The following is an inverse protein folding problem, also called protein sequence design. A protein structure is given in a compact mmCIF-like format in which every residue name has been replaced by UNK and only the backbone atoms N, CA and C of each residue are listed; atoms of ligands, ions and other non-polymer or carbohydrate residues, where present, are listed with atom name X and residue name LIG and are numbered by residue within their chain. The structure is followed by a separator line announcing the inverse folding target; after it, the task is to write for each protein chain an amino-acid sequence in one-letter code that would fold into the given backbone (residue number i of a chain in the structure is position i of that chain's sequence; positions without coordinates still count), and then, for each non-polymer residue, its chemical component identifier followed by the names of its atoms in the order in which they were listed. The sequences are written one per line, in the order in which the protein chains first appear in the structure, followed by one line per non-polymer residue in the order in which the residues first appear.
data_IF_008345018364
#
_entry.id   IF_008345018364
#
_cell.length_a   1.000
_cell.length_b   1.000
_cell.length_c   1.000
_cell.angle_alpha   90.00
_cell.angle_beta   90.00
_cell.angle_gamma   90.00
#
_symmetry.space_group_name_H-M   'P 1'
#
loop_
_entity.id
_entity.type
_entity.pdbx_description
1 polymer ?
#
# COMPACT_ATOMS: atom_id res chain seq x y z
N UNK A 1 6.13 -5.19 -19.58
CA UNK A 1 7.74 -4.87 -19.17
C UNK A 1 8.75 -4.94 -20.17
N UNK A 2 8.88 -5.96 -20.49
CA UNK A 2 9.85 -6.30 -21.84
C UNK A 2 10.68 -4.90 -22.06
N UNK A 3 9.41 -4.04 -22.75
CA UNK A 3 10.44 -3.29 -23.42
C UNK A 3 10.75 -2.05 -22.38
N UNK A 4 10.54 -1.84 -21.52
CA UNK A 4 10.54 -1.15 -20.59
C UNK A 4 11.64 -1.46 -19.91
N UNK A 5 12.10 -2.74 -19.77
CA UNK A 5 13.77 -3.31 -18.95
C UNK A 5 14.82 -3.07 -20.49
N UNK A 6 14.20 -3.38 -21.53
CA UNK A 6 15.07 -3.07 -22.65
C UNK A 6 15.60 -1.56 -22.74
N UNK A 7 14.92 -0.43 -22.34
CA UNK A 7 15.50 0.38 -22.85
C UNK A 7 15.11 1.30 -21.69
N UNK A 8 15.03 1.28 -20.22
CA UNK A 8 15.09 2.33 -19.10
C UNK A 8 15.93 1.60 -17.91
N UNK A 9 16.48 2.29 -17.39
CA UNK A 9 17.01 1.94 -16.29
C UNK A 9 16.44 1.45 -15.06
N UNK A 10 16.22 0.64 -13.88
CA UNK A 10 15.56 0.14 -13.03
C UNK A 10 14.54 1.86 -12.19
N UNK A 11 15.83 2.80 -12.13
CA UNK A 11 15.17 4.01 -11.59
C UNK A 11 13.94 4.86 -12.10
N UNK A 12 14.20 4.82 -13.78
CA UNK A 12 12.94 4.94 -14.62
C UNK A 12 12.18 4.30 -14.81
N UNK A 13 12.15 2.82 -14.87
CA UNK A 13 10.85 2.08 -14.76
C UNK A 13 10.05 2.43 -13.39
N UNK A 14 10.79 2.30 -12.51
CA UNK A 14 10.40 2.55 -10.89
C UNK A 14 9.47 3.95 -10.92
N UNK A 15 10.04 5.02 -11.39
CA UNK A 15 9.25 6.66 -11.94
C UNK A 15 7.99 6.38 -12.60
N UNK A 16 8.30 5.71 -13.78
CA UNK A 16 6.83 5.26 -15.10
C UNK A 16 5.76 4.40 -14.28
N UNK A 17 6.54 3.74 -13.15
CA UNK A 17 5.85 2.63 -12.06
C UNK A 17 4.74 3.16 -11.25
N UNK A 18 5.79 4.04 -11.06
CA UNK A 18 5.29 5.05 -9.54
C UNK A 18 3.62 6.09 -9.69
N UNK A 19 4.02 6.11 -11.27
CA UNK A 19 2.45 7.17 -11.35
C UNK A 19 1.35 6.74 -11.90
N UNK A 20 1.02 6.00 -10.61
CA UNK A 20 -0.04 5.36 -10.27
C UNK A 20 -1.08 6.29 -10.64
N UNK A 21 -2.06 5.65 -11.28
CA UNK A 21 -3.30 5.81 -12.05
C UNK A 21 -4.55 6.10 -11.11
N UNK A 22 -4.11 5.13 -9.78
CA UNK A 22 -5.01 5.03 -8.55
C UNK A 22 -4.66 5.89 -7.73
N UNK A 23 -5.54 6.98 -7.74
CA UNK A 23 -5.57 8.82 -7.37
C UNK A 23 -6.22 8.71 -5.88
N UNK A 24 -5.92 8.45 -4.64
CA UNK A 24 -6.82 8.60 -3.57
C UNK A 24 -7.53 10.25 -4.02
N UNK A 25 -8.83 9.33 -3.25
CA UNK A 25 -9.67 11.00 -2.61
C UNK A 25 -9.13 11.68 -1.65
N UNK A 26 -8.45 13.20 -2.08
CA UNK A 26 -7.55 14.24 -0.95
C UNK A 26 -8.48 14.51 -0.20
N UNK A 27 -9.86 14.72 -0.22
CA UNK A 27 -10.99 15.17 1.00
C UNK A 27 -10.31 14.59 2.44
N UNK A 28 -10.49 13.20 2.19
CA UNK A 28 -10.44 12.98 3.70
C UNK A 28 -8.79 12.89 4.51
N UNK A 29 -7.58 12.87 3.32
CA UNK A 29 -6.45 13.23 3.99
C UNK A 29 -5.97 15.25 3.77
N UNK A 30 -7.35 15.88 3.67
CA UNK A 30 -6.47 17.84 4.05
C UNK A 30 -6.53 17.98 5.63
N UNK A 31 -7.21 17.61 6.44
CA UNK A 31 -7.20 17.61 7.64
C UNK A 31 -5.68 16.91 8.33
N UNK A 32 -5.30 16.12 7.67
CA UNK A 32 -3.90 15.58 8.25
C UNK A 32 -2.44 16.66 7.03
N UNK A 33 -2.65 17.12 6.37
CA UNK A 33 -1.99 17.83 5.29
C UNK A 33 -2.11 19.30 5.73
N UNK A 34 -2.93 19.95 6.71
CA UNK A 34 -3.37 20.87 6.79
C UNK A 34 -2.37 21.12 8.43
N UNK A 35 -2.50 19.95 9.44
CA UNK A 35 -1.94 20.04 10.56
C UNK A 35 -0.32 20.01 10.47
N UNK A 36 -0.10 19.26 8.83
CA UNK A 36 1.85 19.03 9.06
C UNK A 36 1.85 20.33 8.60
N UNK A 37 1.54 21.04 7.48
CA UNK A 37 1.89 22.25 7.35
C UNK A 37 1.98 23.03 8.40
N UNK A 38 1.08 23.33 9.42
CA UNK A 38 1.46 24.47 10.41
C UNK A 38 2.47 23.58 11.71
N UNK A 39 2.51 22.35 12.05
CA UNK A 39 3.08 21.98 13.03
C UNK A 39 4.48 21.38 12.34
N UNK A 40 5.03 20.69 11.31
CA UNK A 40 6.16 19.94 10.72
C UNK A 40 6.11 18.59 11.28
N UNK A 41 5.21 18.24 12.21
CA UNK A 41 5.24 16.77 13.37
C UNK A 41 4.89 15.67 11.98
N UNK A 42 6.05 14.77 12.37
CA UNK A 42 5.55 13.81 11.25
C UNK A 42 4.56 13.00 11.91
N UNK A 43 5.28 12.36 13.51
CA UNK A 43 4.40 12.08 14.44
C UNK A 43 2.75 12.22 14.42
N UNK A 44 2.84 13.01 14.65
CA UNK A 44 0.98 13.81 14.31
C UNK A 44 0.50 13.63 13.56
N UNK A 45 1.14 13.57 11.86
CA UNK A 45 0.28 13.79 11.44
C UNK A 45 0.33 11.83 10.93
N UNK A 46 1.00 10.86 11.26
CA UNK A 46 1.47 9.78 10.96
C UNK A 46 -0.18 8.86 11.87
N UNK A 47 0.02 9.86 12.75
CA UNK A 47 -1.41 9.80 14.36
C UNK A 47 -2.57 9.74 13.41
N UNK A 48 -3.08 11.15 12.85
CA UNK A 48 -4.16 11.39 12.60
C UNK A 48 -4.62 10.60 11.11
N UNK A 49 -3.17 10.24 10.57
CA UNK A 49 -3.82 9.54 9.33
C UNK A 49 -4.20 7.84 10.00
N UNK A 50 -3.52 7.59 10.71
CA UNK A 50 -3.90 6.28 11.09
C UNK A 50 -5.22 5.94 11.70
N UNK A 51 -5.40 7.34 12.66
CA UNK A 51 -7.13 7.69 13.13
C UNK A 51 -8.08 7.90 12.17
N UNK A 52 -7.55 8.11 11.21
CA UNK A 52 -8.76 8.58 9.92
C UNK A 52 -8.96 6.93 9.22
N UNK A 53 -7.70 6.45 8.55
CA UNK A 53 -7.64 5.23 8.14
C UNK A 53 -8.17 4.15 8.50
N UNK A 54 -8.53 4.10 10.26
CA UNK A 54 -9.32 3.35 10.96
C UNK A 54 -10.74 3.47 10.87
N UNK A 55 -10.74 4.79 10.84
CA UNK A 55 -12.40 4.90 10.97
C UNK A 55 -13.30 4.70 10.04
N UNK A 56 -12.50 4.76 9.03
CA UNK A 56 -12.84 4.46 7.43
C UNK A 56 -13.09 2.84 6.99
N UNK A 57 -11.84 2.57 7.36
CA UNK A 57 -11.40 0.75 7.23
C UNK A 57 -12.49 -0.28 7.73
N UNK A 58 -12.83 0.60 8.86
CA UNK A 58 -13.82 -0.44 10.19
C UNK A 58 -15.22 -0.50 9.53
N UNK A 59 -15.83 0.84 8.69
CA UNK A 59 -16.97 0.69 8.00
C UNK A 59 -16.64 0.18 7.09
N UNK A 60 -15.74 0.08 5.82
CA UNK A 60 -15.56 0.08 4.56
C UNK A 60 -15.64 -1.52 4.31
N UNK A 61 -14.91 -2.30 5.13
CA UNK A 61 -14.71 -3.55 5.49
C UNK A 61 -15.25 -4.62 6.60
N UNK A 62 -15.89 -3.84 7.20
CA UNK A 62 -17.00 -4.28 8.02
C UNK A 62 -16.31 -5.28 9.42
N UNK A 63 -15.39 -4.78 10.00
CA UNK A 63 -14.36 -5.21 10.86
C UNK A 63 -14.76 -4.77 12.46
N UNK A 64 -14.54 -5.93 12.93
CA UNK A 64 -14.93 -6.34 14.62
C UNK A 64 -13.10 -5.64 15.36
N UNK A 65 -13.92 -5.51 16.29
CA UNK A 65 -12.33 -4.68 17.21
C UNK A 65 -11.52 -6.17 16.95
N UNK A 66 -11.85 -6.70 17.23
CA UNK A 66 -10.28 -7.72 17.29
C UNK A 66 -9.61 -7.89 15.90
N UNK A 67 -10.53 -7.44 14.67
CA UNK A 67 -9.74 -7.21 13.29
C UNK A 67 -9.14 -6.21 13.29
N UNK A 68 -9.67 -4.91 14.22
CA UNK A 68 -9.20 -3.42 14.31
C UNK A 68 -7.92 -3.23 15.14
N UNK A 69 -7.78 -4.46 16.26
CA UNK A 69 -6.99 -4.58 16.87
C UNK A 69 -5.35 -5.05 16.19
N UNK A 70 -5.87 -6.30 15.31
CA UNK A 70 -4.65 -6.82 14.56
C UNK A 70 -4.51 -5.89 13.60
N UNK A 71 -5.01 -5.19 12.86
CA UNK A 71 -4.38 -4.26 11.71
C UNK A 71 -4.09 -3.25 12.27
N UNK A 72 -4.25 -2.84 13.92
CA UNK A 72 -3.00 -1.76 14.28
C UNK A 72 -1.70 -2.44 14.75
N UNK A 73 -1.64 -3.71 15.16
CA UNK A 73 -0.36 -4.38 15.50
C UNK A 73 0.50 -4.76 14.26
N UNK A 74 -0.08 -4.96 13.24
CA UNK A 74 0.60 -5.64 12.02
C UNK A 74 0.87 -4.54 10.98
N UNK A 75 0.51 -3.36 11.80
CA UNK A 75 1.07 -1.84 10.58
C UNK A 75 0.44 -1.98 9.06
N UNK A 76 -0.81 -3.22 8.99
CA UNK A 76 -1.53 -3.40 7.99
C UNK A 76 -2.34 -1.88 7.39
N UNK A 77 -2.33 -1.55 6.75
CA UNK A 77 -2.94 0.09 5.87
C UNK A 77 -1.70 1.06 5.55
N UNK A 78 -2.80 2.15 5.28
CA UNK A 78 -2.19 3.43 4.06
C UNK A 78 -1.58 4.03 5.35
N UNK A 79 -1.51 4.31 6.79
CA UNK A 79 -0.83 4.89 7.45
C UNK A 79 0.32 4.01 7.71
N UNK A 80 0.78 2.59 7.84
CA UNK A 80 1.48 1.69 7.94
C UNK A 80 2.85 2.31 9.37
N UNK A 81 3.70 1.55 9.87
CA UNK A 81 4.27 1.55 11.16
C UNK A 81 5.39 2.81 10.61
N UNK A 82 5.52 3.63 11.79
CA UNK A 82 6.10 4.45 11.66
C UNK A 82 7.64 4.36 12.29
N UNK A 83 8.87 4.38 11.27
CA UNK A 83 10.07 3.86 12.10
C UNK A 83 11.19 4.99 11.66
N UNK A 84 11.34 5.50 12.75
CA UNK A 84 12.30 6.90 12.51
C UNK A 84 11.79 8.10 11.68
N UNK A 85 12.61 8.14 10.18
CA UNK A 85 12.56 8.35 8.91
C UNK A 85 11.53 8.29 7.80
N UNK A 86 11.43 6.29 8.09
CA UNK A 86 10.52 5.44 7.19
C UNK A 86 8.78 4.93 7.76
N UNK A 87 8.17 5.19 6.44
CA UNK A 87 7.45 4.19 7.26
C UNK A 87 7.16 2.62 6.35
N UNK A 88 6.55 1.82 6.95
CA UNK A 88 6.66 0.20 6.23
C UNK A 88 4.72 0.25 6.44
N UNK A 89 4.60 0.43 5.08
CA UNK A 89 3.02 -0.06 5.06
C UNK A 89 2.60 -1.57 4.48
N UNK A 90 2.12 -2.39 5.59
CA UNK A 90 1.75 -3.63 5.14
C UNK A 90 0.11 -3.38 4.15
N UNK A 91 0.02 -4.15 3.03
CA UNK A 91 -1.01 -3.66 2.02
C UNK A 91 -2.21 -4.62 3.05
N UNK A 92 -2.98 -4.16 2.92
CA UNK A 92 -4.62 -4.79 3.25
C UNK A 92 -4.47 -5.79 2.75
N UNK A 93 -5.57 -6.74 2.35
CA UNK A 93 -6.23 -7.86 1.22
C UNK A 93 -7.32 -6.97 0.78
N UNK A 94 -7.31 -7.37 -0.23
CA UNK A 94 -8.55 -6.60 -1.10
C UNK A 94 -9.58 -7.03 -0.57
N UNK A 95 -9.75 -8.59 -0.57
CA UNK A 95 -10.98 -9.51 -0.07
C UNK A 95 -10.98 -9.87 1.84
N UNK A 96 -11.05 -8.56 2.68
CA UNK A 96 -10.53 -8.94 3.61
C UNK A 96 -11.19 -10.27 4.53
N UNK A 97 -11.94 -10.89 4.38
CA UNK A 97 -12.68 -11.76 5.27
C UNK A 97 -12.75 -12.94 4.67
N UNK A 98 -12.63 -13.07 3.22
CA UNK A 98 -12.53 -14.03 2.05
C UNK A 98 -10.48 -14.94 2.41
N UNK A 99 -10.19 -14.53 2.42
CA UNK A 99 -8.54 -13.82 2.41
C UNK A 99 -7.89 -14.80 4.12
N UNK A 100 -8.94 -14.54 5.23
CA UNK A 100 -8.67 -15.23 6.05
C UNK A 100 -9.77 -16.41 6.27
N UNK A 101 -10.72 -16.96 5.82
CA UNK A 101 -11.64 -17.63 5.51
C UNK A 101 -10.90 -19.16 5.24
N UNK A 102 -10.26 -18.02 3.70
CA UNK A 102 -9.84 -19.58 2.69
C UNK A 102 -8.11 -20.16 3.65
N UNK A 103 -8.23 -21.83 3.03
CA UNK A 103 -6.66 -22.34 3.51
C UNK A 103 -6.54 -23.05 2.09
N UNK A 104 -7.00 -22.35 0.62
CA UNK A 104 -6.16 -22.78 -0.45
C UNK A 104 -5.52 -21.51 -0.77
N UNK A 105 -3.88 -21.77 -0.93
CA UNK A 105 -3.10 -20.71 -1.57
C UNK A 105 -3.33 -20.41 -2.55
N UNK A 106 -3.91 -20.24 -3.74
CA UNK A 106 -4.18 -19.87 -4.71
C UNK A 106 -4.92 -18.66 -4.41
N UNK A 107 -6.65 -18.78 -4.06
CA UNK A 107 -7.51 -17.75 -3.78
C UNK A 107 -7.16 -17.20 -2.31
N UNK A 108 -5.98 -17.18 -1.11
CA UNK A 108 -5.45 -16.66 -1.02
C UNK A 108 -5.23 -15.60 -1.32
N UNK A 109 -4.08 -15.80 -2.71
CA UNK A 109 -3.24 -14.41 -3.07
C UNK A 109 -4.21 -13.72 -3.86
N UNK A 110 -5.11 -14.44 -4.53
CA UNK A 110 -6.29 -13.65 -5.08
C UNK A 110 -7.23 -12.88 -4.34
N UNK A 111 -7.30 -13.35 -3.04
CA UNK A 111 -8.38 -12.70 -2.15
C UNK A 111 -7.31 -11.67 -1.68
N UNK A 112 -5.93 -11.62 -1.92
CA UNK A 112 -5.32 -10.45 -1.20
C UNK A 112 -4.50 -9.18 -2.00
N UNK A 113 -4.73 -9.79 -3.58
CA UNK A 113 -3.93 -8.51 -4.60
C UNK A 113 -4.73 -7.51 -4.72
N UNK A 114 -4.74 -6.66 -5.11
CA UNK A 114 -5.98 -5.45 -5.41
C UNK A 114 -5.96 -5.19 -6.69
N UNK A 115 -4.26 -5.77 -7.43
CA UNK A 115 -4.77 -5.61 -8.99
C UNK A 115 -5.04 -6.41 -9.56
N UNK A 116 -6.63 -6.13 -10.32
CA UNK A 116 -7.31 -7.38 -11.17
C UNK A 116 -6.76 -7.96 -12.23
N UNK A 117 -5.63 -7.46 -12.55
CA UNK A 117 -4.87 -8.28 -13.78
C UNK A 117 -3.61 -9.10 -13.13
N UNK A 118 -3.39 -8.83 -12.03
CA UNK A 118 -2.70 -10.06 -11.02
C UNK A 118 -2.69 -10.68 -10.47
N UNK A 119 -3.99 -10.54 -9.60
CA UNK A 119 -4.99 -11.36 -8.88
C UNK A 119 -5.36 -12.65 -9.47
N UNK A 120 -6.01 -12.19 -10.80
CA UNK A 120 -6.79 -13.44 -11.94
C UNK A 120 -5.34 -14.46 -12.14
N UNK A 121 -4.07 -14.06 -12.57
CA UNK A 121 -3.39 -15.09 -12.66
C UNK A 121 -2.96 -15.75 -11.56
N UNK A 122 -2.96 -15.64 -10.66
CA UNK A 122 -2.80 -16.39 -9.13
C UNK A 122 -3.33 -17.49 -9.19
N UNK A 123 -5.02 -17.04 -9.74
CA UNK A 123 -6.59 -17.72 -9.19
C UNK A 123 -5.92 -19.10 -10.58
N UNK A 124 -4.88 -18.85 -11.67
CA UNK A 124 -5.10 -19.87 -12.79
C UNK A 124 -3.75 -20.59 -12.76
N UNK A 125 -3.14 -19.49 -11.71
CA UNK A 125 -1.46 -20.77 -11.70
C UNK A 125 -0.38 -20.49 -12.57
N UNK A 126 -0.72 -18.72 -13.65
CA UNK A 126 -0.17 -18.57 -14.13
C UNK A 126 1.12 -17.74 -13.44
N UNK A 127 2.25 -17.33 -13.98
CA UNK A 127 3.63 -16.74 -14.03
C UNK A 127 3.09 -15.23 -14.00
N UNK A 128 3.18 -14.44 -12.79
CA UNK A 128 2.78 -12.92 -13.14
C UNK A 128 3.92 -12.81 -13.58
N UNK A 129 3.64 -11.13 -14.70
CA UNK A 129 5.04 -10.58 -14.76
C UNK A 129 6.00 -10.06 -13.79
N UNK A 130 7.15 -8.99 -14.24
CA UNK A 130 7.68 -8.95 -13.14
C UNK A 130 7.24 -7.59 -11.98
N UNK A 131 7.88 -8.08 -10.85
CA UNK A 131 7.64 -7.30 -9.82
C UNK A 131 7.30 -6.13 -9.74
N UNK A 132 8.07 -5.20 -10.67
CA UNK A 132 8.32 -3.84 -11.54
C UNK A 132 6.78 -3.21 -11.47
N UNK A 133 5.86 -4.17 -11.32
CA UNK A 133 4.22 -4.21 -11.63
C UNK A 133 4.29 -3.27 -10.31
N UNK A 134 4.59 -4.27 -9.36
CA UNK A 134 4.34 -3.44 -8.15
C UNK A 134 4.30 -2.34 -7.33
N UNK A 135 5.04 -1.63 -8.32
CA UNK A 135 5.35 -0.25 -7.98
C UNK A 135 3.97 0.65 -8.36
N UNK A 136 3.04 -0.11 -8.37
CA UNK A 136 2.13 0.53 -8.77
C UNK A 136 1.45 0.92 -7.68
N UNK A 137 1.02 -0.46 -6.78
CA UNK A 137 0.33 0.22 -4.91
C UNK A 137 1.93 1.05 -4.23
N UNK A 138 2.89 1.05 -4.73
CA UNK A 138 4.30 1.98 -4.70
C UNK A 138 3.46 3.60 -4.42
N UNK A 139 3.41 3.34 -5.98
CA UNK A 139 2.78 4.80 -6.60
C UNK A 139 1.49 5.52 -5.44
N UNK A 140 0.43 4.31 -5.29
CA UNK A 140 -0.38 4.92 -4.29
C UNK A 140 -0.24 6.01 -2.94
N UNK A 141 0.82 5.10 -2.35
CA UNK A 141 1.49 5.20 -0.75
C UNK A 141 1.86 6.67 -1.29
N UNK A 142 2.93 6.56 -2.39
CA UNK A 142 3.91 7.93 -2.57
C UNK A 142 2.82 9.18 -2.43
N UNK A 143 2.17 9.26 -3.28
CA UNK A 143 0.58 9.92 -3.63
C UNK A 143 0.08 10.50 -2.31
N UNK A 144 -0.68 9.19 -1.50
CA UNK A 144 -0.73 9.96 0.17
C UNK A 144 0.24 11.01 0.95
N UNK A 145 1.84 10.24 0.77
CA UNK A 145 2.96 10.45 1.51
C UNK A 145 2.79 12.34 1.24
N UNK A 146 3.00 12.47 -0.16
CA UNK A 146 3.33 13.42 -1.08
C UNK A 146 2.61 14.61 -0.56
N UNK A 147 1.05 14.10 -0.75
CA UNK A 147 0.16 15.46 -0.58
C UNK A 147 -0.07 15.35 0.82
N UNK A 148 0.35 14.93 2.04
CA UNK A 148 0.46 15.22 3.36
C UNK A 148 1.64 15.69 3.68
N UNK A 149 2.92 15.52 3.36
CA UNK A 149 4.13 16.31 3.70
C UNK A 149 4.47 17.78 2.68
N UNK A 150 3.78 17.81 1.71
CA UNK A 150 3.73 18.51 0.69
C UNK A 150 5.22 19.16 -0.35
N UNK A 151 5.91 17.32 -0.21
CA UNK A 151 6.78 17.02 -0.99
C UNK A 151 7.35 15.93 -1.71
N UNK A 152 7.99 15.62 -2.21
CA UNK A 152 8.56 14.67 -2.93
C UNK A 152 8.99 13.35 -1.29
N UNK A 153 8.62 12.27 -1.38
CA UNK A 153 9.49 10.84 -1.22
C UNK A 153 9.33 9.45 -2.33
N UNK A 154 10.75 8.95 -1.36
CA UNK A 154 10.97 7.94 -2.05
C UNK A 154 10.13 6.74 -1.59
N UNK A 155 9.85 5.38 -1.98
CA UNK A 155 8.65 4.97 -2.03
C UNK A 155 10.01 3.04 -2.97
N UNK A 156 9.70 2.01 -1.87
CA UNK A 156 10.29 1.10 -2.72
C UNK A 156 9.11 -0.34 -1.84
N UNK A 157 9.74 -1.43 -2.91
CA UNK A 157 8.56 -2.72 -2.66
C UNK A 157 9.89 -3.76 -1.98
N UNK A 158 9.09 -3.78 -0.68
CA UNK A 158 10.44 -4.79 0.20
C UNK A 158 9.40 -6.22 -0.34
N UNK A 159 8.39 -6.12 0.10
CA UNK A 159 7.95 -7.73 0.18
C UNK A 159 6.79 -7.74 -0.83
N UNK A 160 6.53 -8.92 -2.08
CA UNK A 160 5.28 -8.58 -2.56
C UNK A 160 4.84 -10.75 -3.04
N UNK A 161 3.28 -10.68 -3.11
CA UNK A 161 3.26 -11.65 -3.45
C UNK A 161 3.88 -12.51 -4.66
N UNK A 162 4.31 -11.30 -5.97
CA UNK A 162 4.59 -11.78 -7.06
C UNK A 162 6.53 -12.16 -6.61
N UNK A 163 7.07 -11.68 -5.70
CA UNK A 163 8.39 -12.46 -5.39
C UNK A 163 7.81 -14.04 -4.78
N UNK A 164 6.67 -14.02 -4.39
CA UNK A 164 6.26 -15.58 -3.34
C UNK A 164 6.39 -15.01 -1.88
N UNK A 165 6.36 -13.91 -1.36
CA UNK A 165 6.19 -13.28 -0.39
C UNK A 165 4.51 -13.55 0.09
N UNK A 166 4.64 -13.70 1.54
CA UNK A 166 3.09 -14.10 1.62
C UNK A 166 2.11 -12.42 2.26
N UNK A 167 2.75 -11.53 2.25
CA UNK A 167 2.37 -10.14 2.07
C UNK A 167 3.07 -8.78 1.23
N UNK A 168 2.32 -8.25 0.87
CA UNK A 168 2.90 -6.85 0.53
C UNK A 168 3.11 -5.85 0.68
N UNK A 169 4.49 -5.18 1.32
CA UNK A 169 5.08 -4.33 2.09
C UNK A 169 5.86 -3.67 1.43
N UNK A 170 5.47 -1.70 1.56
CA UNK A 170 6.24 -1.00 0.60
C UNK A 170 6.42 0.14 1.93
N UNK A 171 7.87 0.34 1.59
CA UNK A 171 8.79 1.41 2.17
C UNK A 171 8.32 2.84 2.11
N UNK A 172 8.26 3.48 3.13
CA UNK A 172 7.73 5.29 2.29
C UNK A 172 9.24 5.84 3.14
N UNK A 173 10.13 6.57 2.43
CA UNK A 173 10.65 7.40 3.04
C UNK A 173 10.66 8.79 3.03
N UNK A 174 10.54 9.02 4.28
CA UNK A 174 9.68 10.64 4.30
C UNK A 174 10.94 11.57 4.89
#
# INVERSE_FOLDING_TARGET
MKKLKDNLSQKEINKVMTGCACITLKDYLENVRIEYAKTKDLKKAHTMLQETFEKFIKQYKNLDEKQMKFLRKSGWGIAGKLEGNMIISTKIPKEFHKYFQTSDAQKKKYYYCHCPRIRELFLHNEKPPDVNYCYCSAGFNKDIWEYILQKEVKVGVIESLMKGDEVCKIAIYV
#
